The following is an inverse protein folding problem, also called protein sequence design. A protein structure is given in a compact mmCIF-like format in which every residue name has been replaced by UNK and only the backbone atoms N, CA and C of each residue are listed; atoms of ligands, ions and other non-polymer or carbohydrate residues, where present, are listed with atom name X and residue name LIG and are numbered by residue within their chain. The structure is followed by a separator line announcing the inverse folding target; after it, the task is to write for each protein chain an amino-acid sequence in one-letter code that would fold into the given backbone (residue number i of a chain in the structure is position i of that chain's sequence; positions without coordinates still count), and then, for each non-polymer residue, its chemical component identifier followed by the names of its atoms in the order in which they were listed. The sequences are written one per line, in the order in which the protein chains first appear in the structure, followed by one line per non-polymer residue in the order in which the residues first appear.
data_IF_656219553729
#
_entry.id   IF_656219553729
#
_cell.length_a   1.000
_cell.length_b   1.000
_cell.length_c   1.000
_cell.angle_alpha   90.00
_cell.angle_beta   90.00
_cell.angle_gamma   90.00
#
_symmetry.space_group_name_H-M   'P 1'
#
loop_
_entity.id
_entity.type
_entity.pdbx_description
1 polymer ?
#
# COMPACT_ATOMS: atom_id res chain seq x y z
N UNK A 1 -18.43 1.43 4.17
CA UNK A 1 -17.06 1.94 3.97
C UNK A 1 -16.91 3.18 3.87
N UNK A 2 -17.46 4.41 3.52
CA UNK A 2 -17.36 5.72 3.51
C UNK A 2 -17.55 6.10 4.88
N UNK A 3 -18.23 5.99 6.08
CA UNK A 3 -18.77 6.65 7.21
C UNK A 3 -17.24 5.83 8.24
N UNK A 4 -16.87 4.86 7.96
CA UNK A 4 -15.74 4.08 8.53
C UNK A 4 -14.58 4.83 7.86
N UNK A 5 -14.17 5.41 6.78
CA UNK A 5 -12.86 5.80 6.61
C UNK A 5 -13.01 7.52 7.02
N UNK A 6 -13.87 8.10 7.16
CA UNK A 6 -14.09 8.97 7.44
C UNK A 6 -14.32 9.30 9.18
N UNK A 7 -14.49 8.24 9.54
CA UNK A 7 -14.08 8.21 11.50
C UNK A 7 -12.72 7.59 11.50
N UNK A 8 -12.31 6.77 10.58
CA UNK A 8 -10.59 6.98 10.33
C UNK A 8 -9.87 7.88 10.35
N UNK A 9 -10.27 8.62 9.39
CA UNK A 9 -9.64 10.20 9.26
C UNK A 9 -9.70 10.70 10.29
N UNK A 10 -10.68 11.22 11.29
CA UNK A 10 -10.73 12.02 12.83
C UNK A 10 -9.39 11.54 13.48
N UNK A 11 -8.64 10.29 13.20
CA UNK A 11 -7.86 10.07 14.01
C UNK A 11 -6.63 10.18 13.30
N UNK A 12 -6.03 11.67 13.40
CA UNK A 12 -4.57 11.87 12.78
C UNK A 12 -3.38 10.64 12.54
N UNK A 13 -3.30 9.49 13.02
CA UNK A 13 -2.25 8.64 13.19
C UNK A 13 -2.92 7.28 12.45
N UNK A 14 -4.55 7.53 11.93
CA UNK A 14 -5.00 6.01 11.84
C UNK A 14 -4.09 5.65 10.09
N UNK A 15 -4.38 4.70 9.66
CA UNK A 15 -4.63 4.48 7.66
C UNK A 15 -5.01 3.22 7.39
N UNK A 16 -5.23 3.01 6.54
CA UNK A 16 -6.04 1.93 5.75
C UNK A 16 -5.51 1.34 4.91
N UNK A 17 -5.09 -0.03 4.91
CA UNK A 17 -4.40 -1.02 3.76
C UNK A 17 -5.58 -2.28 3.63
N UNK A 18 -5.94 -2.32 2.37
CA UNK A 18 -6.57 -2.99 1.31
C UNK A 18 -6.43 -4.21 1.12
N UNK A 19 -6.82 -5.12 1.27
CA UNK A 19 -6.74 -6.73 1.51
C UNK A 19 -6.97 -6.81 -0.42
N UNK A 20 -7.34 -6.11 -0.81
CA UNK A 20 -8.27 -6.70 -2.19
C UNK A 20 -8.52 -7.95 -2.27
N UNK A 21 -9.89 -8.06 -1.37
CA UNK A 21 -10.25 -9.65 -1.49
C UNK A 21 -11.61 -9.73 -3.29
N UNK A 22 -11.48 -8.30 -3.77
CA UNK A 22 -12.54 -8.08 -4.76
C UNK A 22 -11.80 -6.90 -5.34
N UNK A 23 -11.86 -7.31 -6.85
CA UNK A 23 -10.70 -5.87 -8.10
C UNK A 23 -11.55 -4.69 -7.76
N UNK A 24 -13.06 -4.95 -7.19
CA UNK A 24 -13.69 -3.88 -7.47
C UNK A 24 -14.02 -3.30 -6.63
N UNK A 25 -12.79 -3.23 -5.36
CA UNK A 25 -12.97 -2.37 -4.27
C UNK A 25 -13.20 -1.38 -3.90
N UNK A 26 -14.16 -0.98 -3.50
CA UNK A 26 -14.84 0.46 -2.88
C UNK A 26 -13.62 0.87 -1.50
N UNK A 27 -13.33 0.24 -1.23
CA UNK A 27 -11.95 1.15 -0.15
C UNK A 27 -11.50 1.71 -0.53
N UNK A 28 -10.60 1.38 -1.89
CA UNK A 28 -9.52 2.96 -2.47
C UNK A 28 -10.66 3.84 -2.69
N UNK A 29 -11.65 3.95 -3.36
CA UNK A 29 -12.31 5.30 -3.62
C UNK A 29 -12.91 5.81 -2.19
N UNK A 30 -13.12 5.03 -1.37
CA UNK A 30 -13.97 5.68 -0.28
C UNK A 30 -12.35 6.36 0.35
N UNK A 31 -11.66 6.06 0.65
CA UNK A 31 -10.15 6.21 1.82
C UNK A 31 -9.99 7.88 0.41
N UNK A 32 -9.85 7.40 -0.64
CA UNK A 32 -9.12 9.09 -1.20
C UNK A 32 -10.35 9.52 -1.30
N UNK A 33 -11.47 9.23 -1.16
CA UNK A 33 -12.72 10.53 -1.60
C UNK A 33 -12.98 11.32 0.18
N UNK A 34 -12.52 10.17 1.09
CA UNK A 34 -12.02 10.28 2.52
C UNK A 34 -10.50 11.59 2.65
N UNK A 35 -10.14 11.67 2.04
CA UNK A 35 -8.22 11.81 2.26
C UNK A 35 -7.63 11.37 2.83
N UNK A 36 -8.25 9.94 3.71
CA UNK A 36 -7.34 8.84 4.44
C UNK A 36 -6.02 8.13 3.63
N UNK A 37 -5.58 8.04 4.63
CA UNK A 37 -3.85 7.23 3.77
C UNK A 37 -4.48 6.57 3.64
N UNK A 38 -3.85 6.15 2.33
CA UNK A 38 -4.03 4.21 2.46
C UNK A 38 -3.02 3.57 1.37
N UNK A 39 -3.02 1.97 1.52
CA UNK A 39 -2.41 1.48 0.50
C UNK A 39 -3.20 0.11 0.17
N UNK A 40 -2.57 -0.76 -1.12
CA UNK A 40 -3.31 -1.82 -1.15
C UNK A 40 -2.09 -2.86 -1.16
N UNK A 41 -2.90 -4.00 -0.84
CA UNK A 41 -1.86 -5.45 -0.90
C UNK A 41 -1.35 -5.49 -2.54
N UNK A 42 -0.83 -5.92 -2.93
CA UNK A 42 0.61 -6.60 -4.30
C UNK A 42 0.26 -7.94 -4.20
N UNK A 43 0.91 -8.68 -2.61
CA UNK A 43 0.68 -10.35 -2.72
C UNK A 43 0.13 -10.39 -1.31
N UNK A 44 -0.56 -11.72 -1.55
CA UNK A 44 -0.86 -12.61 -0.51
C UNK A 44 0.10 -13.79 -0.17
N UNK A 45 0.36 -13.81 0.85
CA UNK A 45 1.16 -15.02 1.21
C UNK A 45 1.14 -16.27 1.11
N UNK A 46 0.03 -16.58 1.87
CA UNK A 46 -0.56 -17.75 2.38
C UNK A 46 -1.94 -18.19 1.77
N UNK A 47 -1.98 -17.80 0.54
CA UNK A 47 -3.43 -18.06 0.26
C UNK A 47 -3.13 -19.81 0.38
N UNK A 48 -2.19 -20.79 0.53
CA UNK A 48 -2.00 -22.35 0.03
C UNK A 48 -0.79 -22.29 1.74
N UNK A 49 -1.37 -23.15 2.30
CA UNK A 49 -0.40 -23.35 3.43
C UNK A 49 0.64 -23.91 3.18
N UNK A 50 1.39 -23.55 2.16
CA UNK A 50 2.46 -24.58 1.66
C UNK A 50 3.89 -24.04 1.70
N UNK A 51 5.05 -24.47 2.25
CA UNK A 51 6.03 -23.65 2.83
C UNK A 51 6.73 -23.00 1.34
N UNK A 52 6.89 -24.09 0.23
CA UNK A 52 6.81 -23.65 -1.15
C UNK A 52 6.17 -22.63 -2.33
N UNK A 53 4.78 -22.77 -2.42
CA UNK A 53 3.54 -21.64 -2.11
C UNK A 53 4.29 -20.29 -1.69
N UNK A 54 4.10 -20.62 -0.44
CA UNK A 54 4.50 -18.66 0.48
C UNK A 54 5.86 -18.36 0.10
N UNK A 55 7.35 -19.53 -0.79
CA UNK A 55 8.46 -18.57 -0.56
C UNK A 55 7.96 -18.25 -2.31
N UNK A 56 7.38 -19.06 -3.27
CA UNK A 56 7.09 -18.11 -4.05
C UNK A 56 6.69 -16.94 -4.37
N UNK A 57 5.68 -17.02 -3.40
CA UNK A 57 4.32 -15.63 -3.27
C UNK A 57 5.60 -14.30 -2.60
N UNK A 58 6.37 -14.73 -1.77
CA UNK A 58 7.62 -13.91 -1.12
C UNK A 58 8.67 -13.46 -2.16
N UNK A 59 8.83 -14.48 -2.86
CA UNK A 59 10.02 -14.20 -4.38
C UNK A 59 9.13 -13.16 -5.26
N UNK A 60 7.88 -13.61 -5.34
CA UNK A 60 7.55 -12.38 -6.54
C UNK A 60 7.17 -10.99 -5.89
N UNK A 61 7.00 -11.35 -4.55
CA UNK A 61 6.73 -9.33 -3.95
C UNK A 61 7.87 -9.07 -3.67
N UNK A 62 9.19 -9.69 -3.72
CA UNK A 62 10.44 -9.06 -3.93
C UNK A 62 10.38 -8.36 -5.04
N UNK A 63 10.25 -9.39 -6.34
CA UNK A 63 10.49 -8.70 -7.80
C UNK A 63 9.88 -7.26 -8.01
N UNK A 64 8.18 -7.58 -7.45
CA UNK A 64 6.94 -6.37 -7.13
C UNK A 64 7.95 -5.31 -6.98
N UNK A 65 8.56 -5.02 -5.85
CA UNK A 65 9.10 -4.00 -5.05
C UNK A 65 10.57 -4.04 -5.75
N UNK A 66 11.54 -4.62 -6.57
CA UNK A 66 12.68 -4.18 -6.84
C UNK A 66 11.71 -3.20 -8.32
N UNK A 67 11.10 -3.88 -8.98
CA UNK A 67 10.33 -3.01 -9.89
C UNK A 67 10.16 -1.87 -9.85
N UNK A 68 8.77 -1.54 -8.97
CA UNK A 68 8.03 -0.60 -8.60
C UNK A 68 8.65 0.49 -7.14
N UNK A 69 10.00 0.02 -6.72
CA UNK A 69 10.26 0.73 -5.84
C UNK A 69 10.11 0.17 -4.23
N UNK A 70 8.56 -0.57 -4.45
CA UNK A 70 7.87 -0.43 -3.39
C UNK A 70 6.73 -1.70 -3.76
N UNK A 71 6.50 -2.16 -2.72
CA UNK A 71 5.37 -3.38 -2.68
C UNK A 71 4.81 -4.30 -1.01
N UNK A 72 3.62 -4.28 -0.69
CA UNK A 72 2.57 -4.98 0.18
C UNK A 72 2.76 -6.12 0.40
N UNK A 73 2.89 -7.31 1.02
CA UNK A 73 2.51 -8.79 1.34
C UNK A 73 1.78 -8.66 2.20
N UNK A 74 0.49 -9.55 2.00
CA UNK A 74 -0.26 -9.69 3.23
C UNK A 74 -0.08 -11.50 3.60
N UNK A 75 -0.51 -11.51 4.65
CA UNK A 75 0.05 -13.04 5.20
C UNK A 75 -0.52 -13.56 6.54
N UNK A 76 -1.02 -14.39 6.59
CA UNK A 76 -1.42 -14.88 7.85
C UNK A 76 -0.40 -15.38 9.27
N UNK A 77 -0.59 -15.76 10.20
CA UNK A 77 0.26 -16.32 11.08
C UNK A 77 0.04 -17.75 11.57
N UNK A 78 0.15 -18.09 10.18
CA UNK A 78 0.16 -19.77 10.12
C UNK A 78 1.74 -20.31 10.58
N UNK A 79 2.09 -21.42 11.43
CA UNK A 79 3.23 -22.18 11.30
C UNK A 79 4.36 -21.98 10.12
N UNK A 80 3.02 -22.64 8.99
CA UNK A 80 3.75 -22.67 7.60
C UNK A 80 4.62 -21.25 6.99
N UNK A 81 3.79 -19.95 7.51
CA UNK A 81 3.94 -18.97 6.62
C UNK A 81 5.14 -18.28 8.29
N UNK A 82 5.18 -18.90 9.13
CA UNK A 82 6.18 -17.55 10.01
C UNK A 82 7.49 -18.25 9.74
N UNK A 83 7.52 -19.97 9.58
CA UNK A 83 8.91 -20.52 9.02
C UNK A 83 9.43 -20.10 8.02
N UNK A 84 8.75 -20.17 6.69
CA UNK A 84 9.29 -19.27 5.54
C UNK A 84 9.96 -17.68 5.82
N UNK A 85 9.11 -17.25 6.85
CA UNK A 85 9.28 -15.60 6.91
C UNK A 85 10.24 -15.88 7.91
N UNK A 86 11.03 -16.63 8.87
CA UNK A 86 12.12 -16.49 9.81
C UNK A 86 13.67 -16.72 8.89
N UNK A 87 13.00 -18.25 7.87
CA UNK A 87 14.35 -17.97 6.71
C UNK A 87 14.61 -17.28 6.09
N UNK A 88 13.72 -16.45 5.97
CA UNK A 88 13.92 -15.72 4.20
C UNK A 88 13.95 -14.26 4.41
N UNK A 89 13.09 -13.36 5.72
CA UNK A 89 13.49 -12.17 5.98
C UNK A 89 14.94 -11.54 6.56
N UNK A 90 15.86 -12.39 6.94
CA UNK A 90 17.13 -11.95 7.23
C UNK A 90 17.78 -11.79 5.62
N UNK A 91 17.35 -12.72 4.36
CA UNK A 91 18.18 -12.47 3.18
C UNK A 91 17.47 -11.13 2.37
N UNK A 92 16.80 -10.40 2.69
CA UNK A 92 16.31 -9.83 2.17
C UNK A 92 16.99 -8.20 1.75
N UNK A 93 17.89 -8.10 2.28
CA UNK A 93 19.09 -7.34 2.44
C UNK A 93 19.95 -7.45 1.43
N UNK A 94 20.67 -8.77 1.09
CA UNK A 94 20.71 -8.96 0.13
C UNK A 94 20.51 -8.90 -1.07
N UNK A 95 19.47 -9.02 -1.18
CA UNK A 95 18.38 -9.18 -2.62
C UNK A 95 18.05 -7.81 -2.85
N UNK A 96 18.46 -7.06 -2.19
CA UNK A 96 18.85 -5.61 -2.30
C UNK A 96 17.24 -4.82 -1.73
N UNK A 97 16.44 -5.93 -1.08
CA UNK A 97 15.17 -5.14 -0.21
C UNK A 97 15.18 -5.04 1.01
N UNK A 98 14.74 -3.51 1.42
CA UNK A 98 14.48 -3.40 2.93
C UNK A 98 13.09 -4.10 3.41
N UNK A 99 13.46 -4.41 4.42
CA UNK A 99 11.41 -4.79 4.98
C UNK A 99 11.29 -3.52 6.49
N UNK A 100 9.76 -2.80 5.97
CA UNK A 100 9.98 -1.23 6.41
C UNK A 100 8.44 -1.92 6.87
N UNK A 101 8.01 -1.06 8.19
CA UNK A 101 6.49 -0.54 8.52
C UNK A 101 5.70 -0.23 7.45
N UNK A 102 4.47 -0.98 7.73
CA UNK A 102 3.37 -0.29 6.37
C UNK A 102 3.06 0.96 6.20
N UNK A 103 2.99 1.50 7.24
CA UNK A 103 2.95 2.98 7.56
C UNK A 103 4.00 4.13 7.13
N UNK A 104 5.05 2.97 6.27
CA UNK A 104 5.92 4.19 6.00
C UNK A 104 5.67 4.02 4.13
N UNK A 105 5.57 3.02 3.79
CA UNK A 105 4.99 2.99 2.43
C UNK A 105 3.12 3.80 1.97
N UNK A 106 2.86 3.81 3.44
CA UNK A 106 1.53 4.30 3.29
C UNK A 106 1.94 6.26 3.20
N UNK A 107 2.66 6.37 3.74
CA UNK A 107 2.94 7.67 3.72
C UNK A 107 3.58 8.36 2.87
N UNK A 108 4.31 7.46 2.12
CA UNK A 108 5.03 7.64 0.82
C UNK A 108 4.10 7.61 -0.05
N UNK A 109 3.02 6.90 0.12
CA UNK A 109 1.80 7.09 -1.11
C UNK A 109 0.91 8.40 -0.77
N UNK A 110 0.71 8.91 0.14
CA UNK A 110 0.13 9.67 0.63
C UNK A 110 0.82 11.12 0.04
N UNK A 111 2.17 11.12 0.31
CA UNK A 111 2.95 12.27 -0.05
C UNK A 111 2.89 12.75 -1.68
N UNK A 112 3.01 11.16 -2.38
CA UNK A 112 3.05 11.40 -3.74
C UNK A 112 1.86 11.69 -4.69
N UNK A 113 0.70 11.41 -3.84
CA UNK A 113 -0.24 12.29 -4.13
C UNK A 113 -0.52 13.51 -3.72
N UNK A 114 -0.20 14.02 -2.88
CA UNK A 114 0.13 15.59 -2.50
C UNK A 114 0.56 16.60 -3.29
N UNK A 115 1.82 15.41 -3.90
CA UNK A 115 2.76 16.33 -4.68
C UNK A 115 2.22 16.70 -5.89
N UNK A 116 1.32 15.51 -6.41
CA UNK A 116 0.51 15.39 -8.14
C UNK A 116 -0.50 16.55 -7.60
N UNK A 117 -1.40 16.19 -7.12
CA UNK A 117 -2.27 17.81 -6.52
C UNK A 117 -2.04 19.24 -6.48
N UNK A 118 -0.82 19.24 -6.11
CA UNK A 118 -0.10 20.69 -6.05
C UNK A 118 0.42 21.09 -7.38
N UNK A 119 1.25 19.64 -8.06
CA UNK A 119 1.68 20.35 -9.41
C UNK A 119 0.95 20.24 -10.94
N UNK A 120 -0.70 20.66 -10.40
CA UNK A 120 -1.69 20.51 -11.21
C UNK A 120 -1.75 21.98 -11.46
N UNK A 121 -1.91 22.36 -12.83
CA UNK A 121 -1.89 23.96 -13.45
C UNK A 121 -3.18 24.54 -12.41
N UNK A 122 -3.29 25.81 -12.26
CA UNK A 122 -4.18 26.72 -11.52
C UNK A 122 -4.79 27.01 -12.82
N UNK A 123 -6.22 26.86 -12.56
CA UNK A 123 -7.39 27.46 -13.57
C UNK A 123 -6.43 29.39 -14.48
N UNK A 124 -6.45 29.46 -15.11
CA UNK A 124 -6.00 30.40 -15.67
C UNK A 124 -7.07 31.38 -15.37
N UNK A 125 -6.61 32.64 -14.33
CA UNK A 125 -7.72 33.95 -13.83
C UNK A 125 -7.66 34.34 -15.15
N UNK A 126 -8.87 34.23 -15.95
CA UNK A 126 -9.70 35.26 -16.88
C UNK A 126 -9.83 36.61 -16.44
N UNK A 127 -8.68 37.68 -16.94
CA UNK A 127 -8.44 38.77 -16.53
C UNK A 127 -9.72 39.30 -17.41
N UNK A 128 -10.84 39.48 -17.09
CA UNK A 128 -11.91 40.34 -17.96
C UNK A 128 -11.75 41.68 -17.44
N UNK A 129 -10.22 42.09 -18.11
CA UNK A 129 -10.87 43.98 -17.95
C UNK A 129 -10.67 44.03 -19.41
N UNK A 130 -12.55 45.19 -19.45
CA UNK A 130 -11.89 46.64 -20.27
C UNK A 130 -13.38 47.41 -19.25
N UNK A 131 -13.17 48.43 -19.66
CA UNK A 131 -14.57 49.03 -19.03
C UNK A 131 -15.68 49.56 -20.05
#
# INVERSE_FOLDING_TARGET
MQWLMEELRCFNRLYFVDSRTDVRTVARRHARAAGLAHAARDVFLDNEQDAHYIRGQLDRLVAIARERGKAIGIGHPYPETLAVLERELPRLAERGVELVPVSQLVQIERNELLWHASSSPLPTVAKNSKP
#
